data_IF_102995715004
#
_entry.id   IF_102995715004
#
_cell.length_a   1.000
_cell.length_b   1.000
_cell.length_c   1.000
_cell.angle_alpha   90.00
_cell.angle_beta   90.00
_cell.angle_gamma   90.00
#
_symmetry.space_group_name_H-M   'P 1'
#
loop_
_entity.id
_entity.type
_entity.pdbx_description
1 polymer ?
#
# COMPACT_ATOMS: atom_id res chain seq x y z
N UNK A 1 -15.11 31.21 -52.96
CA UNK A 1 -13.60 32.02 -53.24
C UNK A 1 -13.53 33.35 -53.08
N UNK A 2 -12.06 33.93 -52.34
CA UNK A 2 -11.90 34.62 -51.64
C UNK A 2 -11.47 34.74 -49.96
N UNK A 3 -9.68 34.37 -49.44
CA UNK A 3 -8.92 35.01 -49.60
C UNK A 3 -8.81 35.80 -48.62
N UNK A 4 -8.60 36.56 -47.66
CA UNK A 4 -7.05 36.18 -46.85
C UNK A 4 -6.73 36.73 -45.71
N UNK A 5 -5.38 36.17 -44.83
CA UNK A 5 -4.37 37.11 -44.19
C UNK A 5 -4.94 36.98 -42.23
N UNK A 6 -4.22 35.79 -41.83
CA UNK A 6 -2.61 36.23 -41.34
C UNK A 6 -2.65 37.09 -40.55
N UNK A 7 -1.88 36.62 -39.13
CA UNK A 7 -1.30 37.37 -38.14
C UNK A 7 -0.54 36.12 -37.10
N UNK A 8 1.09 35.58 -37.63
CA UNK A 8 2.03 35.67 -37.39
C UNK A 8 2.08 36.65 -36.16
N UNK A 9 2.31 35.64 -34.56
CA UNK A 9 3.21 35.66 -33.46
C UNK A 9 3.82 34.84 -32.58
N UNK A 10 5.19 34.73 -33.17
CA UNK A 10 5.93 33.88 -33.04
C UNK A 10 6.45 34.27 -31.29
N UNK A 11 6.50 33.45 -30.28
CA UNK A 11 7.30 33.83 -29.10
C UNK A 11 8.28 32.63 -28.84
N UNK A 12 9.27 33.27 -28.44
CA UNK A 12 10.49 32.50 -28.37
C UNK A 12 10.48 31.55 -27.37
N UNK A 13 11.19 29.92 -27.40
CA UNK A 13 11.79 29.73 -26.43
C UNK A 13 13.48 30.12 -25.71
N UNK A 14 13.34 29.86 -24.83
CA UNK A 14 14.74 30.15 -24.44
C UNK A 14 15.49 29.00 -24.22
N UNK A 15 16.85 28.80 -25.22
CA UNK A 15 17.88 27.78 -25.46
C UNK A 15 18.23 26.98 -23.94
N UNK A 16 18.30 26.21 -23.74
CA UNK A 16 19.26 25.66 -22.85
C UNK A 16 20.78 26.66 -22.72
N UNK A 17 21.64 26.97 -22.01
CA UNK A 17 23.08 27.06 -21.49
C UNK A 17 23.39 26.60 -20.20
N UNK A 18 24.02 25.63 -20.52
CA UNK A 18 24.96 25.31 -19.19
C UNK A 18 25.70 26.13 -18.93
N UNK A 19 26.25 26.58 -17.75
CA UNK A 19 27.56 27.50 -17.13
C UNK A 19 27.80 26.66 -15.61
N UNK A 20 28.58 25.80 -16.23
CA UNK A 20 29.94 25.47 -15.56
C UNK A 20 30.10 26.36 -13.63
N UNK A 21 30.50 25.73 -13.07
CA UNK A 21 30.58 25.64 -11.37
C UNK A 21 32.28 26.15 -11.52
N UNK A 22 32.71 27.34 -11.08
CA UNK A 22 34.18 27.91 -10.60
C UNK A 22 33.86 28.18 -9.33
N UNK A 23 34.85 27.31 -8.81
CA UNK A 23 35.17 27.75 -7.32
C UNK A 23 36.23 28.48 -6.91
N UNK A 24 36.25 29.59 -6.32
CA UNK A 24 37.16 30.54 -5.74
C UNK A 24 36.46 31.38 -4.81
N UNK A 25 37.71 31.05 -3.89
CA UNK A 25 37.49 31.62 -2.45
C UNK A 25 37.63 32.93 -2.29
N UNK A 26 36.92 33.70 -1.15
CA UNK A 26 37.10 35.19 -0.57
C UNK A 26 35.78 35.55 0.25
N UNK A 27 36.32 35.73 1.20
CA UNK A 27 35.49 36.28 2.07
C UNK A 27 35.17 37.81 1.89
N UNK A 28 33.72 37.65 2.50
CA UNK A 28 33.31 39.43 3.11
C UNK A 28 32.06 39.17 2.79
N UNK A 29 31.20 39.61 3.84
CA UNK A 29 30.06 40.17 4.73
C UNK A 29 29.63 40.71 3.62
N UNK A 30 28.38 40.21 3.02
CA UNK A 30 27.15 41.20 2.89
C UNK A 30 25.59 40.25 2.69
N UNK A 31 24.80 41.47 3.49
CA UNK A 31 23.53 41.27 3.40
C UNK A 31 22.55 39.93 2.63
N UNK A 32 21.85 39.29 3.79
CA UNK A 32 21.16 38.75 3.42
C UNK A 32 19.52 39.10 2.43
N UNK A 33 19.55 38.08 1.39
CA UNK A 33 18.65 38.56 0.71
C UNK A 33 17.29 38.56 1.55
N UNK A 34 16.87 39.70 1.38
CA UNK A 34 15.08 39.83 1.26
C UNK A 34 14.63 39.05 0.63
N UNK A 35 14.26 37.92 1.00
CA UNK A 35 12.75 37.45 0.18
C UNK A 35 11.66 38.25 0.21
N UNK A 36 11.23 38.59 -0.83
CA UNK A 36 10.16 39.43 -1.47
C UNK A 36 8.59 38.44 -1.12
N UNK A 37 8.50 38.44 0.36
CA UNK A 37 6.93 37.21 0.07
C UNK A 37 6.03 38.48 -0.19
N UNK A 38 5.45 38.36 -1.47
CA UNK A 38 4.75 39.75 -1.76
C UNK A 38 3.86 38.97 -2.96
N UNK A 39 3.90 37.98 -3.09
CA UNK A 39 2.21 37.04 -3.95
C UNK A 39 1.28 37.53 -3.13
N UNK A 40 0.48 38.46 -3.04
CA UNK A 40 -0.61 38.70 -3.23
C UNK A 40 -1.56 37.65 -3.97
N UNK A 41 -1.71 36.63 -3.95
CA UNK A 41 -2.91 35.73 -4.70
C UNK A 41 -4.11 36.33 -4.63
N UNK A 42 -4.35 37.14 -6.00
CA UNK A 42 -5.77 37.83 -6.15
C UNK A 42 -6.96 36.42 -5.94
N UNK A 43 -7.57 37.01 -4.46
CA UNK A 43 -8.81 35.97 -4.44
C UNK A 43 -9.32 35.73 -5.72
N UNK A 44 -9.71 34.90 -5.95
CA UNK A 44 -10.14 34.68 -7.06
C UNK A 44 -11.92 34.75 -6.97
N UNK A 45 -12.56 35.69 -7.54
CA UNK A 45 -14.28 36.30 -7.67
C UNK A 45 -15.34 34.67 -8.22
N UNK A 46 -15.38 33.44 -7.57
CA UNK A 46 -16.01 32.16 -8.34
C UNK A 46 -17.04 33.20 -9.02
N UNK A 47 -17.10 33.55 -10.46
CA UNK A 47 -18.12 33.72 -11.12
C UNK A 47 -19.19 32.35 -11.39
N UNK A 48 -20.89 32.89 -11.48
CA UNK A 48 -21.81 32.02 -11.21
C UNK A 48 -21.43 30.95 -12.34
N UNK A 49 -20.42 31.33 -13.27
CA UNK A 49 -20.52 30.45 -14.93
C UNK A 49 -18.91 29.35 -14.00
N UNK A 50 -18.06 29.64 -13.48
CA UNK A 50 -17.09 29.34 -12.79
C UNK A 50 -17.65 27.74 -11.62
N UNK A 51 -18.93 28.37 -10.90
CA UNK A 51 -19.20 27.91 -9.88
C UNK A 51 -20.05 26.31 -10.19
N UNK A 52 -20.66 26.63 -11.61
CA UNK A 52 -21.84 25.66 -12.21
C UNK A 52 -20.64 25.05 -12.93
N UNK A 53 -19.37 25.20 -13.67
CA UNK A 53 -18.30 24.35 -13.92
C UNK A 53 -17.89 23.46 -12.90
N UNK A 54 -17.47 24.29 -12.32
CA UNK A 54 -16.81 22.97 -10.69
C UNK A 54 -17.77 22.52 -10.14
N UNK A 55 -19.29 22.37 -10.59
CA UNK A 55 -20.59 21.35 -9.94
C UNK A 55 -20.69 20.16 -11.18
N UNK A 56 -20.24 20.90 -12.63
CA UNK A 56 -20.15 19.47 -13.01
C UNK A 56 -18.87 18.55 -13.59
N UNK A 57 -17.73 18.81 -13.22
CA UNK A 57 -16.66 18.36 -12.96
C UNK A 57 -16.29 17.32 -11.64
N UNK A 58 -16.08 16.41 -12.44
CA UNK A 58 -15.47 15.09 -10.79
C UNK A 58 -14.22 15.88 -9.91
N UNK A 59 -14.52 15.37 -8.51
CA UNK A 59 -13.89 16.03 -7.30
C UNK A 59 -12.55 15.64 -7.85
N UNK A 60 -12.17 14.25 -8.21
CA UNK A 60 -10.57 13.91 -8.81
C UNK A 60 -9.88 14.28 -10.08
N UNK A 61 -10.70 14.89 -10.61
CA UNK A 61 -10.39 15.49 -11.67
C UNK A 61 -10.02 16.69 -11.80
N UNK A 62 -10.41 17.69 -11.06
CA UNK A 62 -10.40 18.87 -10.47
C UNK A 62 -9.17 19.25 -9.64
N UNK A 63 -8.95 18.28 -8.55
CA UNK A 63 -7.42 18.02 -7.93
C UNK A 63 -6.48 17.66 -8.48
N UNK A 64 -6.76 16.96 -9.22
CA UNK A 64 -5.31 16.77 -10.61
C UNK A 64 -5.10 17.38 -10.98
N UNK A 65 -5.65 18.71 -11.65
CA UNK A 65 -5.54 19.83 -12.14
C UNK A 65 -4.61 20.71 -11.55
N UNK A 66 -5.06 21.15 -9.96
CA UNK A 66 -4.94 21.38 -9.07
C UNK A 66 -2.79 21.55 -8.68
N UNK A 67 -2.45 20.43 -8.96
CA UNK A 67 -1.18 20.03 -8.63
C UNK A 67 -0.89 19.51 -7.33
N UNK A 68 -1.73 19.74 -6.20
CA UNK A 68 -1.37 20.12 -4.91
C UNK A 68 -0.97 18.26 -4.32
N UNK A 69 0.10 18.73 -3.42
CA UNK A 69 0.47 17.28 -2.60
C UNK A 69 -0.08 16.86 -2.00
N UNK A 70 -0.29 15.61 -2.07
CA UNK A 70 -1.04 14.77 -1.08
C UNK A 70 -0.38 14.70 0.08
N UNK A 71 -1.32 15.01 1.58
CA UNK A 71 -0.46 15.05 2.68
C UNK A 71 0.22 13.55 2.53
N UNK A 72 0.97 13.38 4.02
CA UNK A 72 1.51 12.11 3.88
C UNK A 72 0.18 11.24 5.18
N UNK A 73 0.32 10.33 4.66
CA UNK A 73 -0.40 9.51 5.76
C UNK A 73 -0.16 8.30 6.25
N UNK A 74 0.14 7.14 5.58
CA UNK A 74 0.77 5.76 5.73
C UNK A 74 2.18 6.11 7.09
N UNK A 75 2.92 6.97 6.61
CA UNK A 75 4.22 7.86 6.94
C UNK A 75 4.40 8.18 8.21
N UNK A 76 3.17 8.64 8.69
CA UNK A 76 3.66 9.66 9.75
C UNK A 76 2.30 9.09 10.62
N UNK A 77 1.45 7.79 10.59
CA UNK A 77 0.51 7.64 11.34
C UNK A 77 1.03 6.37 12.56
N UNK A 78 0.43 6.39 13.22
CA UNK A 78 0.73 5.31 14.21
C UNK A 78 -0.41 4.45 14.45
N UNK A 79 0.46 3.30 14.19
CA UNK A 79 -0.39 2.28 13.59
C UNK A 79 -0.91 1.65 15.16
N UNK A 80 -2.36 1.30 15.38
CA UNK A 80 -2.69 0.58 16.63
C UNK A 80 -2.77 -1.01 16.65
N UNK A 81 -2.74 -2.07 17.10
CA UNK A 81 -2.60 -3.43 16.82
C UNK A 81 -3.67 -3.99 16.35
N UNK A 82 -4.83 -3.69 16.68
CA UNK A 82 -5.84 -3.80 15.44
C UNK A 82 -6.14 -3.25 14.26
N UNK A 83 -5.09 -1.98 13.83
CA UNK A 83 -5.14 -2.03 12.31
C UNK A 83 -4.29 -3.24 11.80
N UNK A 84 -2.95 -2.91 12.50
CA UNK A 84 -2.00 -4.44 11.82
C UNK A 84 -2.42 -5.35 11.95
N UNK A 85 -3.47 -6.02 12.73
CA UNK A 85 -4.14 -6.92 12.69
C UNK A 85 -5.04 -7.16 11.68
N UNK A 86 -5.85 -6.13 11.33
CA UNK A 86 -6.45 -5.82 10.01
C UNK A 86 -5.99 -6.24 8.72
N UNK A 87 -4.97 -5.70 8.82
CA UNK A 87 -3.96 -5.52 7.54
C UNK A 87 -3.32 -7.25 7.81
N UNK A 88 -2.76 -7.96 8.35
CA UNK A 88 -2.37 -9.30 8.64
C UNK A 88 -3.87 -9.83 8.07
N UNK A 89 -4.56 -9.86 8.65
CA UNK A 89 -5.89 -10.66 7.98
C UNK A 89 -5.67 -10.61 6.18
N UNK A 90 -6.00 -9.33 5.88
CA UNK A 90 -5.89 -9.27 4.27
C UNK A 90 -4.49 -10.31 4.03
N UNK A 91 -3.05 -9.56 4.34
CA UNK A 91 -2.02 -10.22 3.90
C UNK A 91 -2.15 -12.02 3.84
N UNK A 92 -2.51 -12.64 5.14
CA UNK A 92 -2.89 -14.19 4.42
C UNK A 92 -4.19 -14.67 3.77
N UNK A 93 -4.67 -13.83 3.70
CA UNK A 93 -5.93 -14.61 2.59
C UNK A 93 -5.25 -14.05 1.36
N UNK A 94 -4.48 -13.54 1.23
CA UNK A 94 -3.47 -13.03 -0.23
C UNK A 94 -2.96 -14.18 -0.23
N UNK A 95 -2.17 -14.96 0.39
CA UNK A 95 -0.88 -15.58 0.18
C UNK A 95 -2.01 -17.09 0.53
N UNK A 96 -2.60 -17.39 1.70
CA UNK A 96 -4.02 -18.72 0.78
C UNK A 96 -4.55 -18.69 -0.37
N UNK A 97 -4.96 -17.45 -1.05
CA UNK A 97 -5.29 -17.49 -2.39
C UNK A 97 -4.05 -17.96 -3.16
N UNK A 98 -3.04 -17.62 -3.24
CA UNK A 98 -1.84 -17.19 -4.27
C UNK A 98 -1.39 -18.88 -3.71
N UNK A 99 -1.52 -18.92 -2.93
CA UNK A 99 -1.16 -20.79 -2.53
C UNK A 99 -1.81 -22.07 -2.93
N UNK A 100 -3.14 -21.78 -2.88
CA UNK A 100 -4.36 -22.36 -3.60
C UNK A 100 -4.02 -22.24 -4.71
N UNK A 101 -3.81 -21.06 -5.68
CA UNK A 101 -4.09 -20.84 -7.22
C UNK A 101 -2.16 -21.51 -7.43
N UNK A 102 -1.80 -21.80 -7.06
CA UNK A 102 -0.14 -22.38 -7.10
C UNK A 102 -0.09 -23.96 -7.20
N UNK A 103 -0.93 -24.40 -6.28
CA UNK A 103 -1.01 -25.93 -6.15
C UNK A 103 -1.64 -26.26 -7.31
N UNK A 104 -2.57 -25.80 -7.67
CA UNK A 104 -3.28 -25.53 -9.12
C UNK A 104 -2.88 -25.76 -10.19
N UNK A 105 -1.94 -24.68 -10.24
CA UNK A 105 -1.07 -24.46 -11.11
C UNK A 105 0.24 -25.41 -11.29
N UNK A 106 0.60 -26.28 -10.72
CA UNK A 106 1.58 -27.24 -10.25
C UNK A 106 0.84 -28.43 -10.89
N UNK A 107 -0.15 -28.48 -10.64
CA UNK A 107 -1.26 -29.89 -10.89
C UNK A 107 -1.53 -30.04 -12.10
N UNK A 108 -1.55 -29.28 -12.85
CA UNK A 108 -1.63 -28.15 -14.34
C UNK A 108 -0.72 -28.79 -15.24
N UNK A 109 0.66 -28.22 -15.07
CA UNK A 109 1.33 -28.28 -15.98
C UNK A 109 2.40 -29.71 -15.35
N UNK A 110 2.33 -29.76 -14.15
CA UNK A 110 3.23 -31.20 -13.62
C UNK A 110 2.23 -32.41 -13.90
N UNK A 111 1.12 -32.62 -14.38
CA UNK A 111 0.18 -33.66 -14.17
C UNK A 111 -0.13 -34.22 -13.00
N UNK A 112 -1.09 -35.64 -13.10
CA UNK A 112 -1.87 -35.94 -12.29
C UNK A 112 -0.83 -36.39 -11.03
N UNK A 113 -0.82 -35.96 -9.69
CA UNK A 113 -0.51 -35.67 -8.38
C UNK A 113 0.98 -35.02 -8.15
N UNK A 114 1.26 -34.36 -9.05
CA UNK A 114 2.79 -33.70 -8.92
C UNK A 114 2.38 -32.67 -7.82
N UNK A 115 1.49 -32.17 -7.53
CA UNK A 115 1.38 -31.11 -6.24
C UNK A 115 1.38 -32.19 -4.71
N UNK A 116 1.36 -33.43 -4.83
CA UNK A 116 1.07 -34.44 -3.68
C UNK A 116 2.62 -34.92 -4.01
N UNK A 117 3.35 -35.30 -4.77
CA UNK A 117 4.62 -35.65 -4.63
C UNK A 117 5.69 -34.78 -4.43
N UNK A 118 5.62 -32.75 -4.83
CA UNK A 118 6.10 -32.02 -4.26
C UNK A 118 5.72 -31.65 -3.07
N UNK A 119 4.59 -31.85 -2.16
CA UNK A 119 4.41 -31.74 -1.10
C UNK A 119 4.95 -33.05 -0.15
N UNK A 120 5.21 -34.08 -0.93
CA UNK A 120 5.85 -35.45 -0.02
C UNK A 120 6.93 -35.15 0.33
N UNK A 121 8.43 -34.65 -1.38
CA UNK A 121 8.91 -34.70 -0.96
C UNK A 121 9.99 -33.26 0.15
N UNK A 122 9.01 -32.78 0.16
CA UNK A 122 8.77 -31.43 1.29
C UNK A 122 9.01 -31.95 2.92
N UNK A 123 7.87 -32.89 3.31
CA UNK A 123 7.66 -33.41 4.38
C UNK A 123 8.02 -34.50 4.29
N UNK A 124 8.87 -34.84 3.73
CA UNK A 124 10.41 -36.60 3.88
C UNK A 124 11.37 -35.70 4.20
N UNK A 125 11.74 -34.49 4.20
CA UNK A 125 13.16 -33.71 4.36
C UNK A 125 14.52 -34.18 3.52
N UNK A 126 13.84 -34.61 2.34
CA UNK A 126 15.04 -35.01 1.21
C UNK A 126 15.49 -33.67 1.18
N UNK A 127 15.11 -32.80 0.89
CA UNK A 127 15.40 -31.41 0.52
C UNK A 127 16.09 -31.00 1.54
N UNK A 128 17.53 -31.09 1.59
CA UNK A 128 18.38 -30.40 2.84
C UNK A 128 18.06 -29.48 4.07
N UNK A 129 17.05 -29.73 4.53
CA UNK A 129 16.42 -28.86 5.57
C UNK A 129 16.50 -29.91 7.06
N UNK A 130 16.37 -31.29 7.55
CA UNK A 130 16.23 -31.56 8.79
C UNK A 130 14.68 -31.31 9.18
N UNK A 131 14.76 -31.57 10.38
CA UNK A 131 13.59 -31.69 11.20
C UNK A 131 12.71 -30.36 11.27
N UNK A 132 13.89 -29.35 11.56
CA UNK A 132 13.37 -27.67 11.68
C UNK A 132 13.07 -27.29 10.58
N UNK A 133 13.24 -27.70 9.14
CA UNK A 133 13.02 -26.95 7.89
C UNK A 133 11.75 -28.11 7.42
N UNK A 134 11.51 -28.87 7.82
CA UNK A 134 10.15 -29.58 7.95
C UNK A 134 9.00 -28.75 8.51
N UNK A 135 9.18 -28.81 10.01
CA UNK A 135 8.22 -27.91 11.21
C UNK A 135 8.01 -26.61 10.26
N UNK A 136 8.98 -25.77 10.27
CA UNK A 136 8.89 -24.23 9.75
C UNK A 136 8.17 -24.16 8.36
N UNK A 137 7.98 -25.53 7.42
CA UNK A 137 7.16 -25.35 5.99
C UNK A 137 5.89 -25.94 6.35
N UNK A 138 5.52 -26.66 7.70
CA UNK A 138 4.35 -27.11 7.86
C UNK A 138 3.60 -25.61 8.52
N UNK A 139 4.52 -24.99 9.45
CA UNK A 139 4.36 -23.98 10.42
C UNK A 139 3.85 -22.72 9.27
N UNK A 140 4.73 -22.31 8.22
CA UNK A 140 4.51 -21.05 6.90
C UNK A 140 3.25 -21.51 6.48
N UNK A 141 2.67 -22.53 6.07
CA UNK A 141 0.78 -22.65 5.90
C UNK A 141 0.18 -22.95 7.02
N UNK A 142 0.74 -23.56 7.92
CA UNK A 142 -0.71 -23.34 8.87
C UNK A 142 -1.07 -22.57 9.80
N UNK A 143 -0.13 -21.29 9.50
CA UNK A 143 -0.06 -20.18 10.34
C UNK A 143 -0.78 -19.25 9.64
N UNK A 144 -1.18 -18.50 8.17
CA UNK A 144 -1.84 -18.16 7.73
C UNK A 144 -3.16 -18.75 7.27
N UNK A 145 -3.53 -19.94 7.51
CA UNK A 145 -4.60 -20.53 7.58
C UNK A 145 -5.44 -20.15 8.72
N UNK A 146 -4.78 -20.68 10.02
CA UNK A 146 -5.23 -20.54 11.42
C UNK A 146 -5.62 -18.97 11.66
N UNK A 147 -4.73 -17.77 11.44
CA UNK A 147 -4.96 -16.63 11.86
C UNK A 147 -6.34 -15.66 10.49
N UNK A 148 -6.06 -16.08 9.52
CA UNK A 148 -7.12 -15.98 8.50
C UNK A 148 -8.98 -16.34 8.84
N UNK A 149 -8.63 -17.74 9.50
CA UNK A 149 -10.15 -18.33 9.86
C UNK A 149 -10.42 -17.52 11.43
N UNK A 150 -9.66 -17.68 12.24
CA UNK A 150 -9.65 -16.67 13.06
C UNK A 150 -10.11 -15.15 13.08
N UNK A 151 -9.47 -14.95 12.09
CA UNK A 151 -9.44 -13.48 11.79
C UNK A 151 -11.06 -13.52 11.63
N UNK A 152 -11.63 -13.75 10.44
CA UNK A 152 -12.98 -14.03 9.92
C UNK A 152 -14.16 -14.48 10.47
N UNK A 153 -13.04 -14.86 11.59
CA UNK A 153 -14.80 -15.19 12.49
C UNK A 153 -14.71 -13.94 13.70
N UNK A 154 -13.71 -13.70 14.27
CA UNK A 154 -13.49 -12.02 14.84
C UNK A 154 -14.74 -11.17 14.29
N UNK A 155 -14.09 -11.11 12.83
CA UNK A 155 -15.06 -10.18 11.81
C UNK A 155 -16.52 -10.22 11.62
N UNK A 156 -16.86 -11.70 11.58
CA UNK A 156 -18.19 -11.92 11.60
C UNK A 156 -18.64 -11.69 13.13
N UNK A 157 -17.91 -12.42 14.26
CA UNK A 157 -18.43 -11.30 15.04
C UNK A 157 -18.94 -10.06 15.82
N UNK A 158 -17.86 -9.60 15.01
CA UNK A 158 -18.11 -7.81 15.36
C UNK A 158 -19.37 -7.60 14.56
N UNK A 159 -19.81 -8.17 13.03
CA UNK A 159 -20.85 -7.64 12.57
C UNK A 159 -21.88 -8.20 13.13
N UNK A 160 -22.03 -9.32 13.93
CA UNK A 160 -23.39 -9.98 14.72
C UNK A 160 -23.41 -8.61 16.17
N UNK A 161 -22.58 -8.65 16.36
CA UNK A 161 -22.71 -7.76 18.20
C UNK A 161 -21.32 -6.29 17.70
N UNK A 162 -22.05 -5.37 17.00
CA UNK A 162 -21.55 -4.16 17.14
C UNK A 162 -21.15 -3.46 18.25
N UNK A 163 -21.92 -4.04 19.28
CA UNK A 163 -21.77 -3.17 20.74
C UNK A 163 -20.38 -4.06 21.38
N UNK A 164 -19.86 -4.63 20.77
CA UNK A 164 -18.05 -5.14 21.47
C UNK A 164 -17.44 -4.40 20.50
N UNK A 165 -17.04 -3.82 19.78
CA UNK A 165 -16.56 -2.97 19.20
C UNK A 165 -15.98 -1.38 20.34
N UNK A 166 -15.93 -2.05 21.11
CA UNK A 166 -14.92 -0.57 22.08
C UNK A 166 -13.56 -1.26 22.12
N UNK A 167 -12.90 0.12 22.45
CA UNK A 167 -11.10 0.09 21.71
C UNK A 167 -10.41 -0.87 22.92
N UNK A 168 -11.07 -0.69 24.26
CA UNK A 168 -9.86 -2.12 25.39
C UNK A 168 -10.40 -3.71 24.30
N UNK A 169 -11.97 -4.01 24.35
CA UNK A 169 -12.42 -5.47 23.23
C UNK A 169 -11.57 -6.11 22.47
N UNK A 170 -11.57 -4.60 20.99
CA UNK A 170 -10.60 -4.96 20.07
C UNK A 170 -9.52 -4.99 20.18
N UNK A 171 -8.62 -4.59 21.09
CA UNK A 171 -7.65 -4.60 21.26
C UNK A 171 -6.94 -5.95 22.08
N UNK A 172 -7.84 -6.03 22.66
CA UNK A 172 -7.66 -8.18 23.72
C UNK A 172 -8.24 -8.45 22.23
N UNK A 173 -8.81 -8.87 21.56
CA UNK A 173 -9.34 -9.72 20.90
C UNK A 173 -7.96 -9.77 19.71
N UNK A 174 -7.09 -8.81 19.30
CA UNK A 174 -6.49 -8.85 18.51
C UNK A 174 -5.15 -9.06 19.14
N UNK A 175 -4.96 -9.02 19.97
CA UNK A 175 -3.35 -10.30 21.00
C UNK A 175 -4.58 -11.70 21.17
N UNK A 176 -5.73 -11.85 21.19
CA UNK A 176 -6.02 -13.21 21.83
C UNK A 176 -5.92 -14.00 20.04
N UNK A 177 -6.57 -13.34 19.18
CA UNK A 177 -6.16 -13.47 18.05
C UNK A 177 -4.74 -13.98 17.20
N UNK A 178 -3.37 -13.37 17.93
CA UNK A 178 -2.38 -13.33 17.00
C UNK A 178 -1.94 -14.72 18.06
N UNK A 179 -2.20 -14.69 19.79
CA UNK A 179 -2.01 -15.46 20.55
C UNK A 179 -2.22 -17.34 20.13
N UNK A 180 -4.22 -17.28 19.90
CA UNK A 180 -4.52 -18.09 19.11
C UNK A 180 -3.96 -19.00 18.13
N UNK A 181 -3.55 -17.74 17.01
CA UNK A 181 -3.12 -18.22 15.21
C UNK A 181 -2.07 -19.14 15.85
N UNK A 182 -0.89 -18.69 16.35
CA UNK A 182 0.32 -19.16 16.79
C UNK A 182 0.29 -20.22 17.39
N UNK A 183 -0.19 -20.59 18.74
CA UNK A 183 -0.50 -22.00 19.36
C UNK A 183 -1.29 -22.72 18.32
N UNK A 184 -1.99 -22.70 17.81
CA UNK A 184 -2.39 -23.66 16.84
C UNK A 184 -1.89 -24.00 15.94
N UNK A 185 -1.26 -23.35 15.45
CA UNK A 185 -0.03 -23.44 14.07
C UNK A 185 0.81 -23.65 14.46
N UNK A 186 1.51 -23.57 15.32
CA UNK A 186 2.85 -24.47 16.64
C UNK A 186 2.49 -25.88 16.85
N UNK A 187 1.30 -26.52 17.19
CA UNK A 187 0.36 -27.29 17.39
C UNK A 187 0.97 -28.81 15.58
N UNK A 188 0.35 -27.66 14.54
CA UNK A 188 0.13 -28.19 13.69
C UNK A 188 1.75 -28.39 12.98
N UNK A 189 2.70 -27.88 13.43
CA UNK A 189 3.55 -27.81 13.13
C UNK A 189 4.85 -28.88 13.53
N UNK A 190 4.31 -29.52 14.72
CA UNK A 190 4.89 -30.42 15.25
C UNK A 190 4.50 -31.94 15.19
N UNK A 191 2.47 -31.95 15.04
CA UNK A 191 2.12 -32.98 14.46
C UNK A 191 2.49 -33.54 13.06
#
# INVERSE_FOLDING_TARGET
MIRTASSLITRRLPSTASSVVAITSGGSRSALPSVSVGVSRGMTILSKESKEEFKKENYSARMAKTRRPVSPHVTIYSFPVCALSSIATRVTGCILSFGAAGLGIVEIFGGSGAALSTMQCIGSGEMVGGALFVAGAKFSVAFPFAYHYLGGLRHLVWDNSPEMLTNVDVEKASYGLLGASVLLSSVAAVV
#
